data_IF_816230123208
#
_entry.id   IF_816230123208
#
_cell.length_a   1.000
_cell.length_b   1.000
_cell.length_c   1.000
_cell.angle_alpha   90.00
_cell.angle_beta   90.00
_cell.angle_gamma   90.00
#
_symmetry.space_group_name_H-M   'P 1'
#
loop_
_entity.id
_entity.type
_entity.pdbx_description
1 polymer ?
#
# COMPACT_ATOMS: atom_id res chain seq x y z
N UNK A 1 -14.78 -19.50 -10.12
CA UNK A 1 -13.57 -19.28 -9.58
C UNK A 1 -12.24 -19.70 -10.01
N UNK A 2 -11.63 -20.04 -10.55
CA UNK A 2 -10.36 -20.47 -10.94
C UNK A 2 -9.63 -20.92 -9.62
N UNK A 3 -9.18 -22.01 -9.50
CA UNK A 3 -8.20 -22.47 -8.32
C UNK A 3 -6.99 -22.50 -8.43
N UNK A 4 -6.23 -21.89 -7.72
CA UNK A 4 -4.62 -21.47 -8.22
C UNK A 4 -3.64 -22.16 -6.88
N UNK A 5 -2.63 -22.63 -7.05
CA UNK A 5 -1.41 -23.32 -6.28
C UNK A 5 -1.37 -22.41 -5.14
N UNK A 6 -1.67 -21.08 -5.34
CA UNK A 6 -1.24 -20.23 -4.19
C UNK A 6 -1.72 -18.65 -5.20
N UNK A 7 -2.06 -18.20 -4.14
CA UNK A 7 -2.28 -16.61 -4.43
C UNK A 7 -1.60 -15.24 -3.42
N UNK A 8 -0.62 -14.31 -4.25
CA UNK A 8 0.26 -14.00 -3.30
C UNK A 8 0.24 -12.60 -4.22
N UNK A 9 -0.74 -11.21 -3.44
CA UNK A 9 -1.33 -10.02 -3.90
C UNK A 9 -0.33 -9.11 -2.87
N UNK A 10 0.62 -9.46 -2.62
CA UNK A 10 1.84 -8.38 -1.79
C UNK A 10 3.02 -8.99 -1.65
N UNK A 11 4.00 -8.32 -2.69
CA UNK A 11 5.03 -8.77 -2.58
C UNK A 11 6.10 -8.06 -3.34
N UNK A 12 7.23 -7.61 -2.51
CA UNK A 12 8.20 -6.61 -2.65
C UNK A 12 9.46 -7.04 -3.74
N UNK A 13 10.07 -6.18 -4.66
CA UNK A 13 11.21 -7.05 -5.12
C UNK A 13 12.50 -5.71 -5.00
N UNK A 14 13.61 -5.78 -5.61
CA UNK A 14 14.42 -5.28 -5.70
C UNK A 14 14.17 -4.03 -6.28
N UNK A 15 12.85 -3.67 -6.98
CA UNK A 15 12.48 -1.97 -6.97
C UNK A 15 11.58 -1.37 -6.04
N UNK A 16 11.53 -1.92 -5.20
CA UNK A 16 10.97 -1.30 -3.84
C UNK A 16 12.00 -0.40 -3.29
N UNK A 17 11.29 0.78 -2.44
CA UNK A 17 12.17 1.70 -2.15
C UNK A 17 13.01 1.34 -0.51
N UNK A 18 13.12 0.19 0.08
CA UNK A 18 13.30 -1.07 1.26
C UNK A 18 15.06 -0.72 0.53
N UNK A 19 16.03 -0.74 1.45
CA UNK A 19 17.50 -0.89 1.50
C UNK A 19 17.80 -2.53 1.25
N UNK A 20 17.24 -3.12 1.64
CA UNK A 20 17.35 -4.89 1.65
C UNK A 20 16.70 -5.38 0.80
N UNK A 21 15.71 -4.95 0.39
CA UNK A 21 15.09 -6.01 -0.75
C UNK A 21 15.82 -6.38 -1.60
N UNK A 22 16.57 -7.66 -1.97
CA UNK A 22 17.05 -8.12 -3.00
C UNK A 22 16.46 -9.26 -3.91
N UNK A 23 15.00 -9.81 -3.68
CA UNK A 23 14.28 -10.29 -4.71
C UNK A 23 14.24 -9.78 -5.87
N UNK A 24 14.98 -10.20 -6.69
CA UNK A 24 15.14 -9.54 -8.60
C UNK A 24 13.69 -10.38 -8.88
N UNK A 25 13.49 -9.39 -9.89
CA UNK A 25 11.84 -9.90 -10.76
C UNK A 25 12.41 -11.46 -11.43
N UNK A 26 13.45 -12.02 -11.84
CA UNK A 26 13.26 -12.98 -12.36
C UNK A 26 13.65 -14.26 -11.23
N UNK A 27 14.12 -14.10 -10.01
CA UNK A 27 14.54 -15.03 -9.00
C UNK A 27 12.61 -14.65 -8.22
N UNK A 28 12.11 -14.05 -8.50
CA UNK A 28 10.68 -13.73 -7.81
C UNK A 28 9.92 -14.92 -9.28
N UNK A 29 10.18 -14.70 -9.99
CA UNK A 29 9.04 -15.57 -11.31
C UNK A 29 9.71 -17.05 -11.23
N UNK A 30 11.04 -17.12 -11.02
CA UNK A 30 11.45 -18.82 -11.13
C UNK A 30 10.90 -19.37 -9.87
N UNK A 31 10.44 -18.97 -8.43
CA UNK A 31 10.41 -19.07 -7.29
C UNK A 31 8.69 -19.53 -7.68
N UNK A 32 8.14 -18.48 -8.38
CA UNK A 32 6.78 -18.56 -8.41
C UNK A 32 6.55 -19.38 -9.46
N UNK A 33 7.24 -20.12 -10.32
CA UNK A 33 7.05 -20.88 -11.65
C UNK A 33 7.03 -22.18 -10.54
N UNK A 34 8.32 -22.45 -9.96
CA UNK A 34 8.64 -23.86 -9.39
C UNK A 34 7.49 -24.02 -8.28
N UNK A 35 6.95 -23.66 -7.66
CA UNK A 35 6.11 -23.64 -6.66
C UNK A 35 4.61 -23.92 -6.92
N UNK A 36 4.60 -23.44 -8.40
CA UNK A 36 2.96 -23.46 -9.25
C UNK A 36 3.55 -25.18 -9.68
N UNK A 37 4.60 -24.98 -10.51
CA UNK A 37 4.65 -27.23 -10.79
C UNK A 37 4.34 -27.66 -9.49
N UNK A 38 5.02 -27.54 -8.86
CA UNK A 38 4.96 -28.27 -7.35
C UNK A 38 3.35 -28.66 -7.04
N UNK A 39 2.43 -27.89 -7.24
CA UNK A 39 0.81 -28.21 -6.97
C UNK A 39 0.21 -28.59 -8.21
N UNK A 40 0.91 -28.51 -9.45
CA UNK A 40 0.14 -28.96 -10.52
C UNK A 40 -1.01 -27.78 -11.30
N UNK A 41 -0.51 -26.75 -10.72
CA UNK A 41 -1.85 -25.81 -11.22
C UNK A 41 -1.04 -24.13 -11.26
N UNK A 42 -2.01 -23.01 -11.51
CA UNK A 42 -1.07 -21.59 -11.64
C UNK A 42 -1.00 -20.93 -10.59
N UNK A 43 -0.18 -20.51 -10.34
CA UNK A 43 0.01 -19.21 -8.93
C UNK A 43 -0.64 -17.98 -9.84
N UNK A 44 -0.82 -16.98 -9.25
CA UNK A 44 -1.13 -15.81 -8.86
C UNK A 44 -0.46 -14.54 -7.94
N UNK A 45 0.58 -13.91 -8.85
CA UNK A 45 1.23 -12.78 -7.99
C UNK A 45 1.06 -11.62 -7.90
N UNK A 46 0.94 -10.67 -7.29
CA UNK A 46 1.26 -9.18 -7.26
C UNK A 46 2.53 -8.35 -7.13
N UNK A 47 2.91 -8.20 -8.01
CA UNK A 47 4.31 -6.76 -7.34
C UNK A 47 3.91 -5.77 -6.81
N UNK A 48 3.64 -5.33 -5.44
CA UNK A 48 3.76 -3.91 -4.59
C UNK A 48 4.46 -3.57 -4.20
N UNK A 49 5.53 -3.39 -5.12
CA UNK A 49 6.99 -2.69 -4.70
C UNK A 49 6.25 -1.28 -4.42
N UNK A 50 6.92 -0.37 -3.21
CA UNK A 50 6.51 0.94 -2.71
C UNK A 50 7.20 2.12 -3.34
N UNK A 51 5.65 2.37 -3.41
CA UNK A 51 5.78 4.16 -4.31
C UNK A 51 6.38 3.58 -5.50
N UNK A 52 6.41 2.13 -6.49
CA UNK A 52 7.05 2.30 -8.14
C UNK A 52 5.84 0.83 -8.34
N UNK A 53 6.18 1.00 -9.73
CA UNK A 53 5.64 0.23 -10.40
C UNK A 53 6.52 -0.47 -11.43
N UNK A 54 7.62 0.16 -11.12
CA UNK A 54 9.01 -0.77 -12.53
C UNK A 54 9.41 -1.61 -12.42
N UNK A 55 9.28 -2.47 -11.10
CA UNK A 55 9.11 -4.51 -11.23
C UNK A 55 7.98 -5.01 -11.69
N UNK A 56 6.66 -4.44 -11.62
CA UNK A 56 5.73 -4.59 -12.48
C UNK A 56 6.14 -4.58 -13.73
N UNK A 57 6.26 -3.36 -14.51
CA UNK A 57 6.48 -3.32 -16.46
C UNK A 57 8.08 -4.74 -16.33
N UNK A 58 8.92 -4.27 -15.81
CA UNK A 58 9.79 -5.79 -15.51
C UNK A 58 9.30 -7.07 -15.80
N UNK A 59 8.40 -7.21 -14.92
CA UNK A 59 8.12 -8.80 -14.84
C UNK A 59 6.98 -8.70 -16.00
N UNK A 60 6.08 -8.23 -16.14
CA UNK A 60 5.45 -7.95 -18.05
C UNK A 60 6.45 -8.02 -19.06
N UNK A 61 6.77 -7.43 -18.93
CA UNK A 61 7.94 -7.34 -19.88
C UNK A 61 8.73 -9.13 -20.40
N UNK A 62 9.35 -9.59 -19.29
CA UNK A 62 9.62 -11.21 -19.32
C UNK A 62 8.75 -12.14 -19.23
N UNK A 63 7.86 -12.22 -18.82
CA UNK A 63 6.39 -12.79 -19.11
C UNK A 63 5.68 -13.04 -20.25
N UNK A 64 6.26 -11.75 -21.08
CA UNK A 64 5.61 -11.53 -22.43
C UNK A 64 6.07 -11.99 -23.36
N UNK A 65 7.47 -11.78 -23.05
CA UNK A 65 8.37 -12.53 -23.99
C UNK A 65 8.63 -14.12 -24.85
N UNK A 66 9.13 -14.51 -25.70
CA UNK A 66 9.17 -16.09 -25.92
C UNK A 66 9.72 -16.72 -24.64
N UNK A 67 10.97 -16.23 -23.86
CA UNK A 67 11.63 -16.68 -23.11
C UNK A 67 10.84 -16.98 -21.64
N UNK A 68 9.73 -16.13 -21.41
CA UNK A 68 9.28 -16.28 -20.49
C UNK A 68 8.14 -16.91 -20.44
N UNK A 69 7.29 -17.27 -21.93
CA UNK A 69 6.34 -17.83 -21.48
C UNK A 69 6.66 -19.27 -22.12
N UNK A 70 7.65 -19.61 -22.17
CA UNK A 70 8.58 -21.04 -21.65
C UNK A 70 8.68 -21.43 -20.41
N UNK A 71 9.36 -20.23 -19.61
CA UNK A 71 9.90 -20.60 -18.82
C UNK A 71 9.09 -20.35 -17.49
N UNK A 72 8.02 -19.50 -17.74
CA UNK A 72 6.95 -18.92 -16.79
C UNK A 72 5.76 -18.99 -16.89
N UNK A 73 5.13 -20.78 -17.33
CA UNK A 73 3.36 -20.79 -18.08
C UNK A 73 2.80 -20.72 -17.41
N UNK A 74 2.96 -21.01 -16.20
CA UNK A 74 2.14 -21.19 -14.77
C UNK A 74 1.99 -20.31 -13.49
N UNK A 75 2.72 -19.03 -14.02
CA UNK A 75 2.65 -17.42 -13.66
C UNK A 75 1.45 -16.55 -14.18
N UNK A 76 0.50 -16.16 -13.19
CA UNK A 76 -0.28 -15.10 -13.55
C UNK A 76 0.16 -13.92 -12.64
N UNK A 77 0.17 -12.48 -12.95
CA UNK A 77 0.82 -11.02 -12.81
C UNK A 77 -0.76 -10.14 -12.81
N UNK A 78 -0.96 -9.60 -11.99
CA UNK A 78 -1.58 -8.73 -11.43
C UNK A 78 -0.74 -7.42 -11.56
N UNK A 79 -1.07 -6.15 -12.12
CA UNK A 79 -0.76 -5.39 -11.30
C UNK A 79 -0.53 -4.47 -10.26
N UNK A 80 0.23 -4.27 -9.27
CA UNK A 80 0.13 -3.98 -7.89
C UNK A 80 1.28 -2.73 -7.42
N UNK A 81 1.15 -2.10 -6.15
CA UNK A 81 1.91 -1.05 -6.19
C UNK A 81 1.36 -0.30 -4.62
N UNK A 82 2.47 -0.65 -3.93
CA UNK A 82 2.31 0.26 -2.15
C UNK A 82 2.35 1.32 -2.34
N UNK A 83 1.50 2.15 -2.01
CA UNK A 83 1.65 3.51 -1.50
C UNK A 83 2.23 3.40 0.54
N UNK A 84 3.23 4.27 0.56
CA UNK A 84 3.37 5.09 1.85
C UNK A 84 2.68 6.63 2.09
N UNK A 85 1.26 6.44 2.46
CA UNK A 85 0.61 7.37 2.81
C UNK A 85 0.49 8.40 3.75
N UNK A 86 0.41 9.44 3.33
CA UNK A 86 0.34 10.59 4.09
C UNK A 86 -0.88 10.90 4.39
N UNK A 87 -1.49 11.12 5.99
CA UNK A 87 -2.81 11.19 6.44
C UNK A 87 -3.08 12.36 6.98
N UNK A 88 -1.97 13.30 6.38
CA UNK A 88 -2.39 14.97 6.99
C UNK A 88 -3.98 15.54 6.86
N UNK A 89 -4.55 14.86 5.78
CA UNK A 89 -5.73 15.16 5.48
C UNK A 89 -7.09 14.13 6.54
N UNK A 90 -6.36 13.27 6.88
CA UNK A 90 -7.55 12.77 7.78
C UNK A 90 -7.22 13.47 9.44
N UNK A 91 -6.40 14.18 9.42
CA UNK A 91 -6.29 15.30 10.79
C UNK A 91 -7.12 16.31 10.58
N UNK A 92 -6.85 16.93 9.37
CA UNK A 92 -8.52 18.06 9.04
C UNK A 92 -10.20 17.46 9.01
N UNK A 93 -9.88 16.08 8.36
CA UNK A 93 -11.14 15.27 8.98
C UNK A 93 -12.00 14.74 10.24
N UNK A 94 -10.58 15.00 11.10
CA UNK A 94 -10.93 14.90 12.45
C UNK A 94 -10.82 16.12 13.65
N UNK A 95 -11.32 17.20 12.43
CA UNK A 95 -11.07 18.35 13.69
C UNK A 95 -9.88 18.97 14.24
N UNK A 96 -8.55 18.81 13.58
CA UNK A 96 -7.22 18.77 13.89
C UNK A 96 -6.46 17.68 15.10
N UNK A 97 -7.23 16.68 15.43
CA UNK A 97 -7.15 15.41 15.94
C UNK A 97 -6.38 14.49 15.22
N UNK A 98 -5.04 13.99 15.49
CA UNK A 98 -3.95 13.43 14.89
C UNK A 98 -4.58 11.71 15.61
N UNK A 99 -5.66 11.15 14.51
CA UNK A 99 -6.49 9.51 15.27
C UNK A 99 -5.32 8.88 14.44
N UNK A 100 -5.34 8.83 13.08
CA UNK A 100 -4.17 7.91 12.61
C UNK A 100 -2.81 8.39 12.09
N UNK A 101 -1.96 7.79 11.91
CA UNK A 101 -0.61 8.20 11.74
C UNK A 101 0.43 7.61 10.72
N UNK A 102 -0.26 6.19 10.55
CA UNK A 102 0.20 5.53 9.39
C UNK A 102 -0.41 4.94 8.75
N UNK A 103 -0.19 4.23 7.81
CA UNK A 103 -0.98 3.52 6.66
C UNK A 103 -0.18 3.65 5.22
N UNK A 104 -0.67 1.85 5.17
CA UNK A 104 0.01 1.48 3.91
C UNK A 104 -0.90 1.37 2.77
N UNK A 105 -1.32 1.98 1.71
CA UNK A 105 -2.35 1.40 0.65
C UNK A 105 -1.73 1.07 -0.34
N UNK A 106 -2.20 -0.36 -0.87
CA UNK A 106 -2.68 -1.36 -1.86
C UNK A 106 -3.08 -0.98 -3.13
N UNK A 107 -2.93 -0.25 -4.68
CA UNK A 107 -3.95 -0.51 -5.58
C UNK A 107 -2.86 -1.63 -6.76
N UNK A 108 -4.22 -2.02 -7.64
CA UNK A 108 -4.61 -2.61 -7.69
C UNK A 108 -5.25 -2.53 -9.72
N UNK A 109 -4.60 -3.46 -10.89
CA UNK A 109 -5.40 -3.52 -11.78
C UNK A 109 -5.36 -2.09 -12.94
N UNK A 110 -4.71 -1.20 -12.15
CA UNK A 110 -3.92 -0.12 -12.90
C UNK A 110 -3.74 -0.59 -14.34
N UNK A 111 -3.73 0.65 -15.38
CA UNK A 111 -3.08 0.71 -16.48
C UNK A 111 -1.46 0.99 -16.01
N UNK A 112 -0.42 -0.06 -16.51
CA UNK A 112 0.90 -0.01 -16.25
C UNK A 112 1.34 0.85 -16.94
N UNK A 113 0.57 1.74 -18.19
CA UNK A 113 1.23 2.33 -19.46
C UNK A 113 0.97 3.87 -19.06
N UNK A 114 0.18 3.78 -18.40
CA UNK A 114 -0.50 5.11 -17.42
C UNK A 114 0.62 5.96 -17.14
N UNK A 115 0.57 7.49 -18.09
CA UNK A 115 1.90 8.44 -17.88
C UNK A 115 2.49 8.95 -16.23
N UNK A 116 0.83 9.44 -15.77
CA UNK A 116 1.22 10.17 -14.44
C UNK A 116 2.05 9.08 -13.32
N UNK A 117 1.08 7.73 -13.66
CA UNK A 117 1.74 6.99 -12.51
C UNK A 117 3.40 6.38 -13.26
N UNK A 118 3.54 6.18 -14.04
CA UNK A 118 4.75 6.25 -14.66
C UNK A 118 5.79 7.03 -14.40
N UNK A 119 5.25 8.42 -14.24
CA UNK A 119 6.46 9.41 -14.12
C UNK A 119 6.84 9.37 -12.13
N UNK A 120 5.52 9.29 -12.36
CA UNK A 120 5.59 9.24 -10.48
C UNK A 120 6.69 7.92 -9.79
N UNK A 121 6.52 7.07 -10.24
CA UNK A 121 7.01 5.71 -9.79
C UNK A 121 8.60 5.97 -10.60
N UNK A 122 8.99 6.65 -11.73
CA UNK A 122 10.21 6.67 -12.06
C UNK A 122 10.84 7.68 -10.97
N UNK A 123 10.25 8.96 -10.51
CA UNK A 123 10.88 10.08 -9.69
C UNK A 123 10.96 9.38 -8.59
N UNK A 124 10.24 8.13 -7.85
CA UNK A 124 10.31 7.78 -6.75
C UNK A 124 11.30 7.39 -6.81
N UNK A 125 11.44 5.94 -7.95
CA UNK A 125 12.53 5.02 -7.42
C UNK A 125 13.54 5.13 -7.23
N UNK A 126 14.46 4.32 -6.36
CA UNK A 126 15.87 4.48 -6.16
C UNK A 126 16.80 4.40 -7.24
N UNK A 127 16.50 5.24 -7.94
CA UNK A 127 17.59 6.08 -9.06
C UNK A 127 19.48 6.42 -7.85
N UNK A 128 18.83 6.93 -6.67
CA UNK A 128 20.01 7.52 -5.79
C UNK A 128 20.41 6.48 -4.71
N UNK A 129 21.80 6.91 -4.50
CA UNK A 129 21.87 5.72 -3.02
C UNK A 129 21.24 6.10 -1.82
N UNK A 130 21.23 4.92 -1.23
CA UNK A 130 20.42 5.39 0.27
C UNK A 130 20.50 6.85 0.82
N UNK A 131 21.32 7.49 1.14
CA UNK A 131 21.60 8.79 1.22
C UNK A 131 20.84 9.97 0.59
N UNK A 132 19.98 10.17 -0.09
CA UNK A 132 19.53 11.32 -1.25
C UNK A 132 18.30 11.90 -1.18
N UNK A 133 17.45 10.85 -1.44
CA UNK A 133 15.93 10.92 -1.03
C UNK A 133 15.51 11.54 -2.13
N UNK A 134 16.47 12.05 -3.25
CA UNK A 134 15.83 12.99 -4.15
C UNK A 134 14.32 13.07 -4.64
N UNK A 135 13.95 11.55 -4.95
CA UNK A 135 12.69 11.89 -5.51
C UNK A 135 11.28 12.08 -4.35
N UNK A 136 11.95 12.04 -3.45
CA UNK A 136 10.81 12.88 -2.28
C UNK A 136 10.96 13.61 -2.45
N UNK A 137 12.26 14.48 -2.30
CA UNK A 137 12.45 16.43 -2.42
C UNK A 137 11.22 16.72 -3.44
N UNK A 138 11.94 15.71 -4.93
CA UNK A 138 10.98 16.46 -5.85
C UNK A 138 9.79 16.64 -5.71
N UNK A 139 8.85 15.27 -5.20
CA UNK A 139 7.59 14.97 -4.83
C UNK A 139 7.20 16.53 -3.75
N UNK A 140 7.97 16.07 -2.50
CA UNK A 140 7.84 17.44 -1.49
C UNK A 140 7.62 19.05 -2.13
N UNK A 141 8.82 19.50 -3.48
CA UNK A 141 8.62 20.61 -4.00
C UNK A 141 7.80 20.53 -4.93
N UNK A 142 6.95 20.07 -5.47
CA UNK A 142 5.41 19.46 -6.26
C UNK A 142 4.49 19.73 -5.56
N UNK A 143 4.23 18.96 -4.40
CA UNK A 143 3.59 19.62 -3.37
C UNK A 143 3.17 20.73 -3.02
N UNK A 144 4.49 21.43 -2.63
CA UNK A 144 4.06 22.89 -2.33
C UNK A 144 3.51 23.85 -3.10
N UNK A 145 4.16 23.32 -4.34
CA UNK A 145 3.69 24.40 -5.39
C UNK A 145 2.37 24.57 -5.80
N UNK A 146 1.76 23.33 -5.72
CA UNK A 146 0.62 22.75 -6.14
C UNK A 146 -0.42 23.68 -5.32
N UNK A 147 0.29 23.37 -3.66
CA UNK A 147 -0.59 24.09 -2.05
C UNK A 147 -0.54 25.49 -2.28
N UNK A 148 0.39 25.93 -2.50
CA UNK A 148 0.59 27.52 -2.89
C UNK A 148 0.05 28.05 -3.75
N UNK A 149 -0.49 27.48 -5.03
CA UNK A 149 -1.29 28.25 -6.12
C UNK A 149 -2.87 27.76 -6.41
N UNK A 150 -2.38 26.33 -5.60
CA UNK A 150 -4.12 25.79 -5.85
C UNK A 150 -4.56 25.33 -7.41
N UNK A 151 -3.37 24.77 -7.82
CA UNK A 151 -3.46 23.90 -8.81
C UNK A 151 -2.84 22.39 -8.92
N UNK A 152 -2.83 21.98 -9.98
CA UNK A 152 -2.33 20.14 -10.03
C UNK A 152 -1.13 20.16 -10.76
N UNK A 153 0.11 20.24 -10.70
CA UNK A 153 1.11 20.23 -11.85
C UNK A 153 1.55 18.00 -11.67
N UNK A 154 1.17 17.92 -12.64
CA UNK A 154 1.23 16.85 -13.39
C UNK A 154 2.75 16.09 -12.74
N UNK A 155 2.96 14.84 -12.75
CA UNK A 155 4.31 14.57 -12.13
C UNK A 155 5.14 14.25 -13.05
N UNK A 156 4.67 14.13 -14.52
CA UNK A 156 5.44 13.80 -16.19
C UNK A 156 6.16 15.44 -16.42
N UNK A 157 5.69 16.44 -15.61
CA UNK A 157 6.41 17.80 -15.80
C UNK A 157 7.81 17.31 -15.23
N UNK A 158 7.73 16.51 -14.16
CA UNK A 158 8.94 16.05 -13.75
C UNK A 158 10.05 15.13 -14.03
N UNK A 159 9.07 14.39 -14.69
CA UNK A 159 9.73 12.95 -15.28
C UNK A 159 11.47 12.91 -15.49
N UNK A 160 11.73 13.70 -16.43
CA UNK A 160 13.39 14.08 -16.46
C UNK A 160 13.85 13.87 -15.60
N UNK A 161 13.57 14.65 -14.02
CA UNK A 161 14.53 14.52 -13.13
C UNK A 161 15.00 13.13 -12.56
N UNK A 162 14.24 12.49 -13.11
CA UNK A 162 13.82 10.49 -12.75
C UNK A 162 15.39 10.19 -13.56
N UNK A 163 15.83 10.80 -14.92
CA UNK A 163 17.19 10.23 -15.69
C UNK A 163 18.17 11.43 -14.88
N UNK A 164 18.27 12.10 -14.35
CA UNK A 164 19.43 13.22 -14.04
C UNK A 164 20.69 12.14 -13.21
N UNK A 165 21.98 12.95 -13.49
CA UNK A 165 22.93 12.28 -12.49
C UNK A 165 23.09 13.32 -11.59
N UNK A 166 24.09 12.84 -10.74
CA UNK A 166 24.80 13.29 -9.46
C UNK A 166 25.25 14.62 -9.68
N UNK A 167 25.53 15.68 -10.86
CA UNK A 167 25.91 16.59 -11.38
C UNK A 167 24.53 17.63 -11.72
N UNK A 168 23.41 17.35 -12.52
CA UNK A 168 22.58 17.73 -11.99
C UNK A 168 22.09 18.30 -11.06
N UNK A 169 22.03 20.30 -11.23
CA UNK A 169 21.29 21.00 -10.50
C UNK A 169 19.95 20.86 -10.03
N UNK A 170 19.45 20.12 -9.46
CA UNK A 170 18.24 19.65 -9.06
C UNK A 170 17.06 20.84 -8.88
N UNK A 171 17.38 21.64 -7.66
CA UNK A 171 16.60 22.65 -7.85
C UNK A 171 16.11 23.58 -8.94
N UNK A 172 17.27 23.79 -9.57
CA UNK A 172 17.65 24.83 -10.56
C UNK A 172 16.65 24.39 -11.78
N UNK A 173 17.35 23.68 -11.94
CA UNK A 173 15.95 22.31 -12.89
C UNK A 173 14.58 21.98 -12.82
N UNK A 174 14.65 21.60 -11.43
CA UNK A 174 12.50 21.86 -10.85
C UNK A 174 11.98 23.44 -11.51
N UNK A 175 13.05 23.98 -10.93
CA UNK A 175 12.08 25.66 -11.05
C UNK A 175 11.94 26.01 -12.73
N UNK A 176 13.20 25.66 -13.36
CA UNK A 176 13.24 25.63 -14.80
C UNK A 176 11.84 24.72 -15.12
N UNK A 177 11.30 23.99 -15.06
CA UNK A 177 10.55 23.02 -15.69
C UNK A 177 8.97 23.75 -14.68
N UNK A 178 9.27 24.20 -13.97
CA UNK A 178 7.98 24.54 -13.14
C UNK A 178 7.62 25.91 -14.06
N UNK A 179 8.77 26.68 -14.16
CA UNK A 179 8.38 27.91 -15.50
C UNK A 179 7.77 27.44 -16.16
N UNK A 180 8.65 26.58 -17.48
CA UNK A 180 7.53 26.42 -18.82
C UNK A 180 6.39 26.08 -18.41
N UNK A 181 6.14 25.30 -17.65
CA UNK A 181 4.77 24.80 -17.54
C UNK A 181 4.02 25.73 -16.86
N UNK A 182 4.11 26.46 -16.40
CA UNK A 182 3.48 27.87 -16.04
C UNK A 182 3.04 28.75 -17.43
N UNK A 183 4.11 28.62 -18.21
CA UNK A 183 4.07 29.55 -19.45
C UNK A 183 3.32 28.70 -20.38
N UNK A 184 3.32 27.24 -20.86
CA UNK A 184 2.18 26.85 -21.33
C UNK A 184 0.95 26.51 -20.80
N UNK A 185 0.49 26.46 -19.89
CA UNK A 185 -1.14 27.07 -18.99
C UNK A 185 -1.27 28.43 -19.27
N UNK A 186 -0.57 29.32 -19.33
CA UNK A 186 -0.91 30.76 -19.87
C UNK A 186 -1.45 30.75 -21.32
N UNK A 187 -0.37 30.28 -21.76
CA UNK A 187 -0.87 30.31 -23.71
C UNK A 187 -2.26 29.54 -23.91
N UNK A 188 -2.41 28.31 -23.58
CA UNK A 188 -3.96 27.38 -23.69
C UNK A 188 -4.86 27.99 -22.99
N UNK A 189 -4.49 28.94 -21.89
CA UNK A 189 -6.11 29.58 -21.03
C UNK A 189 -6.17 31.09 -21.92
N UNK A 190 -5.31 31.84 -22.72
CA UNK A 190 -5.30 32.73 -23.25
C UNK A 190 -6.35 32.37 -25.11
N UNK A 191 -6.33 31.39 -25.35
CA UNK A 191 -7.15 31.10 -26.99
C UNK A 191 -8.78 30.84 -25.98
N UNK A 192 -8.74 30.73 -25.46
CA UNK A 192 -10.03 29.97 -25.04
C UNK A 192 -11.26 31.04 -24.73
N UNK A 193 -10.55 32.08 -24.69
CA UNK A 193 -11.82 33.60 -23.46
C UNK A 193 -13.07 33.69 -24.68
N UNK A 194 -14.34 33.05 -24.74
CA UNK A 194 -15.22 33.67 -25.21
C UNK A 194 -16.33 33.76 -23.97
N UNK A 195 -16.41 34.75 -23.53
CA UNK A 195 -17.13 35.54 -22.08
C UNK A 195 -17.98 34.73 -21.61
N UNK A 196 -18.19 33.99 -20.72
CA UNK A 196 -19.07 33.58 -19.75
C UNK A 196 -19.02 34.07 -18.66
N UNK A 197 -19.52 35.63 -17.80
CA UNK A 197 -19.36 35.73 -16.54
C UNK A 197 -20.03 34.98 -15.63
N UNK A 198 -19.40 34.11 -15.07
CA UNK A 198 -19.50 33.18 -13.60
C UNK A 198 -18.82 32.54 -12.73
N UNK A 199 -18.64 33.53 -11.56
CA UNK A 199 -17.51 33.46 -10.22
C UNK A 199 -16.01 33.06 -10.81
N UNK A 200 -15.63 34.46 -10.56
CA UNK A 200 -14.35 34.67 -10.42
C UNK A 200 -13.69 34.74 -9.05
N UNK A 201 -13.55 34.06 -8.28
CA UNK A 201 -12.93 33.93 -7.17
C UNK A 201 -11.79 32.76 -7.24
N UNK A 202 -11.87 31.77 -8.22
CA UNK A 202 -10.28 31.13 -8.78
C UNK A 202 -9.69 31.37 -9.63
N UNK A 203 -9.27 33.09 -9.08
CA UNK A 203 -8.38 33.73 -10.55
C UNK A 203 -6.91 32.76 -10.05
N UNK A 204 -6.42 32.64 -11.73
CA UNK A 204 -5.42 32.04 -12.06
C UNK A 204 -4.12 33.07 -11.14
N UNK A 205 -3.80 32.89 -10.28
CA UNK A 205 -2.04 33.20 -9.78
C UNK A 205 -1.38 33.08 -10.73
N UNK A 206 -0.47 34.08 -11.24
CA UNK A 206 0.59 33.43 -11.70
C UNK A 206 1.96 32.87 -11.20
N UNK A 207 2.13 32.01 -11.14
CA UNK A 207 3.56 31.24 -10.97
C UNK A 207 4.65 32.22 -10.89
N UNK A 208 5.07 32.89 -9.42
CA UNK A 208 6.17 33.41 -9.50
C UNK A 208 7.16 32.70 -9.30
N UNK A 209 8.40 32.20 -10.31
CA UNK A 209 9.38 31.54 -9.51
C UNK A 209 10.08 31.81 -8.34
N UNK A 210 10.59 33.24 -8.10
CA UNK A 210 11.32 33.67 -6.52
C UNK A 210 10.29 33.31 -5.60
N UNK A 211 8.97 33.32 -5.55
CA UNK A 211 8.01 32.78 -4.57
C UNK A 211 8.11 31.23 -4.58
N UNK A 212 8.25 30.50 -5.26
CA UNK A 212 7.88 29.37 -5.48
C UNK A 212 9.49 28.84 -5.38
N UNK A 213 10.85 29.55 -5.53
CA UNK A 213 12.15 29.18 -5.10
C UNK A 213 12.23 29.32 -2.96
N UNK A 214 11.52 30.59 -3.09
CA UNK A 214 11.32 30.81 -1.67
C UNK A 214 11.04 29.56 -0.41
N UNK A 215 9.88 28.62 -0.94
CA UNK A 215 8.92 28.03 -0.30
C UNK A 215 9.62 26.63 -0.31
N UNK A 216 10.30 26.44 -1.84
CA UNK A 216 10.94 24.64 -1.72
C UNK A 216 12.21 24.68 -1.63
N UNK A 217 13.03 25.84 -1.20
CA UNK A 217 14.48 25.79 -0.97
C UNK A 217 14.62 24.94 0.61
N UNK A 218 14.13 24.76 1.52
CA UNK A 218 13.88 23.96 2.24
C UNK A 218 14.02 22.42 2.35
N UNK A 219 13.53 22.05 1.19
CA UNK A 219 13.04 20.86 0.82
C UNK A 219 13.73 20.06 -0.58
N UNK A 220 14.53 20.80 -1.32
CA UNK A 220 14.92 20.25 -2.50
C UNK A 220 16.37 21.48 -2.08
N UNK A 221 17.20 20.94 -2.65
CA UNK A 221 18.49 21.11 -2.88
C UNK A 221 19.34 21.34 -4.23
N UNK A 222 20.28 21.53 -5.18
CA UNK A 222 21.14 21.98 -6.18
C UNK A 222 22.46 20.88 -5.48
N UNK A 223 22.31 20.78 -4.34
CA UNK A 223 23.17 19.77 -3.67
C UNK A 223 22.73 18.48 -2.92
N UNK A 224 23.45 17.29 -3.63
CA UNK A 224 22.51 16.26 -3.34
C UNK A 224 22.69 15.46 -1.58
N UNK A 225 22.40 15.19 -1.42
CA UNK A 225 21.59 14.99 0.28
C UNK A 225 20.30 14.58 0.83
N UNK A 226 20.63 13.75 1.80
CA UNK A 226 19.32 13.68 2.50
C UNK A 226 18.52 14.33 3.09
N UNK A 227 17.24 14.92 2.91
CA UNK A 227 16.74 16.06 3.42
C UNK A 227 15.64 14.59 4.29
N UNK A 228 15.25 14.68 5.38
CA UNK A 228 14.26 14.10 6.58
C UNK A 228 13.03 15.00 6.53
N UNK A 229 12.87 16.16 6.30
CA UNK A 229 11.74 16.63 5.97
C UNK A 229 11.02 16.50 4.74
N UNK A 230 11.70 16.93 3.98
CA UNK A 230 11.32 16.23 2.58
C UNK A 230 11.05 14.70 1.90
N UNK A 231 11.68 13.59 2.58
CA UNK A 231 10.99 12.52 2.64
C UNK A 231 9.76 12.14 3.78
N UNK A 232 9.24 12.96 5.03
CA UNK A 232 8.25 12.71 5.16
C UNK A 232 6.78 13.71 4.18
N UNK A 233 7.23 14.50 3.89
CA UNK A 233 6.52 15.60 3.04
C UNK A 233 6.24 14.95 1.44
N UNK A 234 7.10 14.42 1.25
CA UNK A 234 6.98 13.79 0.18
C UNK A 234 6.16 12.48 -0.69
N UNK A 235 5.54 12.07 0.27
CA UNK A 235 4.02 10.93 0.69
C UNK A 235 3.50 11.57 0.05
N UNK A 236 2.61 10.79 -1.02
CA UNK A 236 1.85 10.99 -1.25
C UNK A 236 0.05 11.13 -0.45
N UNK A 237 0.08 12.40 -0.32
CA UNK A 237 -1.91 12.29 0.41
C UNK A 237 -2.58 11.31 0.21
N UNK A 238 -3.84 11.11 0.94
CA UNK A 238 -4.48 10.25 0.74
C UNK A 238 -5.51 10.65 -1.14
N UNK A 239 -5.59 11.81 -0.74
CA UNK A 239 -6.53 12.40 -2.29
C UNK A 239 -5.65 12.22 -3.21
N UNK A 240 -4.59 12.55 -3.55
CA UNK A 240 -3.71 12.32 -4.74
C UNK A 240 -3.13 10.82 -4.51
N UNK A 241 -3.06 9.38 -3.81
CA UNK A 241 -3.34 8.82 -4.07
C UNK A 241 -4.87 8.09 -4.81
N UNK A 242 -5.70 8.68 -4.01
CA UNK A 242 -7.38 8.13 -4.64
C UNK A 242 -6.90 8.65 -6.08
N UNK A 243 -6.53 10.05 -6.37
CA UNK A 243 -6.64 10.84 -7.81
C UNK A 243 -5.94 9.57 -8.47
N UNK A 244 -4.48 9.48 -8.50
CA UNK A 244 -3.30 9.13 -9.11
C UNK A 244 -4.13 7.80 -9.47
N UNK A 245 -4.69 6.46 -8.65
CA UNK A 245 -5.15 5.27 -9.03
C UNK A 245 -6.11 5.20 -9.73
N UNK A 246 -7.33 6.06 -9.74
CA UNK A 246 -8.71 6.15 -10.21
C UNK A 246 -8.52 6.35 -11.69
N UNK A 247 -7.60 7.42 -12.13
CA UNK A 247 -6.92 8.05 -13.51
C UNK A 247 -6.52 6.89 -14.45
N UNK A 248 -5.26 6.37 -13.47
CA UNK A 248 -4.58 4.97 -14.15
C UNK A 248 -6.10 4.33 -13.86
N UNK A 249 -7.13 3.88 -13.54
CA UNK A 249 -8.14 2.74 -14.11
C UNK A 249 -8.01 1.71 -12.93
N UNK A 250 -7.18 2.14 -11.93
CA UNK A 250 -6.83 0.97 -10.88
C UNK A 250 -8.19 1.42 -9.69
N UNK A 251 -7.24 0.19 -8.68
CA UNK A 251 -8.72 0.25 -7.82
C UNK A 251 -7.53 0.17 -6.03
N UNK A 252 -8.38 0.51 -5.17
CA UNK A 252 -7.73 0.89 -4.05
C UNK A 252 -8.16 -0.33 -2.85
N UNK A 253 -6.91 -0.78 -2.23
CA UNK A 253 -7.01 -1.65 -0.58
C UNK A 253 -5.94 -0.86 0.56
N UNK A 254 -6.73 -1.40 1.37
CA UNK A 254 -6.12 -1.30 2.39
C UNK A 254 -4.97 -2.32 3.06
N UNK A 255 -3.89 -1.75 2.83
CA UNK A 255 -2.88 -2.89 3.49
C UNK A 255 -2.71 -3.47 4.79
N UNK A 256 -2.22 -4.72 5.01
CA UNK A 256 -1.88 -4.83 6.55
C UNK A 256 -2.48 -3.74 7.57
N UNK A 257 -3.83 -4.44 7.82
CA UNK A 257 -4.90 -3.87 8.81
C UNK A 257 -4.08 -3.36 9.99
N UNK A 258 -3.53 -4.40 10.32
CA UNK A 258 -2.83 -4.51 11.83
C UNK A 258 -1.63 -3.58 12.11
N UNK A 259 -1.27 -2.86 11.17
CA UNK A 259 -0.06 -2.47 11.05
C UNK A 259 -0.29 -0.86 11.09
N UNK A 260 -1.84 -0.35 10.52
CA UNK A 260 -1.84 0.97 11.34
C UNK A 260 -1.79 1.39 12.37
N UNK A 261 -1.30 2.73 12.63
CA UNK A 261 -0.94 3.30 13.88
C UNK A 261 -2.19 4.42 13.82
N UNK A 262 -2.38 4.13 15.42
CA UNK A 262 -3.47 4.93 16.08
C UNK A 262 -3.10 5.62 17.48
N UNK A 263 -3.32 7.11 17.17
CA UNK A 263 -2.54 7.62 18.56
C UNK A 263 -3.66 7.25 19.82
N UNK A 264 -3.32 7.13 20.55
CA UNK A 264 -4.26 7.04 22.21
C UNK A 264 -5.04 8.47 22.35
N UNK A 265 -4.81 9.76 22.32
CA UNK A 265 -5.32 10.92 22.75
C UNK A 265 -6.58 10.66 21.16
N UNK A 266 -6.20 10.21 20.21
CA UNK A 266 -6.95 10.16 18.67
C UNK A 266 -7.89 8.98 19.22
N UNK A 267 -7.58 7.59 19.61
CA UNK A 267 -8.73 6.89 20.70
C UNK A 267 -10.36 7.68 21.44
N UNK A 268 -8.83 8.28 22.34
CA UNK A 268 -10.07 9.46 23.34
C UNK A 268 -10.69 10.19 22.55
N UNK A 269 -10.63 11.10 21.82
CA UNK A 269 -11.11 12.00 20.63
C UNK A 269 -12.26 10.69 20.13
N UNK A 270 -11.88 9.86 19.61
CA UNK A 270 -13.03 8.84 18.60
C UNK A 270 -14.24 8.49 19.96
N UNK A 271 -13.51 8.27 21.36
CA UNK A 271 -14.56 7.53 22.64
C UNK A 271 -15.86 8.52 22.92
N UNK A 272 -15.20 9.92 22.37
CA UNK A 272 -16.34 10.51 23.05
C UNK A 272 -16.56 11.28 21.92
N UNK A 273 -16.54 11.01 20.56
CA UNK A 273 -17.42 11.65 19.28
C UNK A 273 -18.84 10.37 19.16
N UNK A 274 -17.75 9.28 19.69
CA UNK A 274 -18.64 8.36 19.19
C UNK A 274 -19.68 7.56 20.89
N UNK A 275 -19.41 8.19 21.82
CA UNK A 275 -20.23 8.45 22.71
C UNK A 275 -20.23 7.00 23.48
N UNK A 276 -18.63 5.85 23.61
CA UNK A 276 -18.17 4.99 23.93
C UNK A 276 -16.96 5.08 25.18
N UNK A 277 -17.18 4.21 26.21
CA UNK A 277 -15.92 4.33 26.95
C UNK A 277 -14.60 4.24 26.68
N UNK A 278 -13.53 5.03 26.72
CA UNK A 278 -11.88 5.11 26.12
C UNK A 278 -11.69 3.67 26.22
N UNK A 279 -12.11 2.72 27.86
CA UNK A 279 -11.66 1.63 27.65
C UNK A 279 -12.29 0.59 27.06
N UNK A 280 -13.49 1.00 26.19
CA UNK A 280 -13.91 0.02 25.15
C UNK A 280 -12.50 -0.17 24.13
N UNK A 281 -12.16 0.96 23.79
CA UNK A 281 -11.29 1.28 22.63
C UNK A 281 -10.27 0.85 22.51
N UNK A 282 -9.45 1.25 24.09
CA UNK A 282 -8.18 1.18 24.19
C UNK A 282 -7.80 0.17 24.86
N UNK A 283 -6.56 -0.53 24.93
CA UNK A 283 -5.42 -1.70 25.24
C UNK A 283 -4.73 -1.33 25.89
N UNK A 284 -4.37 -1.01 27.21
CA UNK A 284 -2.80 -0.44 27.47
C UNK A 284 -1.89 -1.08 27.27
N UNK A 285 -1.16 -0.97 26.38
CA UNK A 285 0.00 -2.28 26.01
C UNK A 285 1.28 -1.10 26.18
N UNK A 286 2.03 -1.81 26.70
CA UNK A 286 3.82 -1.41 27.01
C UNK A 286 4.79 -1.07 25.42
N UNK A 287 3.81 -0.70 24.55
CA UNK A 287 4.47 -0.57 23.24
C UNK A 287 5.74 0.47 23.14
N UNK A 288 6.51 0.10 22.34
CA UNK A 288 8.39 1.20 22.22
C UNK A 288 7.59 2.56 22.38
N UNK A 289 6.46 2.99 21.88
CA UNK A 289 5.90 4.10 21.62
C UNK A 289 4.86 4.60 22.40
N UNK A 290 5.21 5.56 23.43
CA UNK A 290 4.50 6.47 24.30
C UNK A 290 3.12 6.68 23.91
N UNK A 291 3.14 7.42 22.76
CA UNK A 291 1.71 7.94 21.94
C UNK A 291 1.07 7.06 21.18
N UNK A 292 1.48 6.25 20.63
CA UNK A 292 1.01 5.42 19.56
C UNK A 292 1.14 4.03 19.89
N UNK A 293 -0.08 3.48 19.49
CA UNK A 293 -0.35 2.15 19.09
C UNK A 293 -0.96 1.40 18.01
N UNK A 294 -0.48 0.42 17.44
CA UNK A 294 -0.71 -0.40 17.09
C UNK A 294 -2.04 -0.65 16.47
N UNK A 295 -2.73 -1.09 15.55
CA UNK A 295 -4.60 -1.47 15.08
C UNK A 295 -4.69 -2.56 15.51
N UNK A 296 -3.53 -3.22 15.59
CA UNK A 296 -3.72 -4.85 16.28
C UNK A 296 -4.00 -5.08 17.67
N UNK A 297 -3.85 -4.09 18.39
CA UNK A 297 -3.96 -3.53 19.93
C UNK A 297 -5.35 -3.02 20.49
N UNK A 298 -5.92 -2.31 19.12
CA UNK A 298 -7.14 -1.92 19.34
C UNK A 298 -8.34 -2.62 19.91
N UNK A 299 -9.02 -2.82 20.78
CA UNK A 299 -10.00 -3.30 21.49
C UNK A 299 -11.27 -3.65 20.62
N UNK A 300 -11.55 -2.51 20.13
CA UNK A 300 -13.01 -2.33 19.24
C UNK A 300 -12.14 -1.91 17.92
N UNK A 301 -11.70 -3.32 17.41
CA UNK A 301 -11.05 -3.11 16.04
C UNK A 301 -12.31 -2.53 14.64
N UNK A 302 -13.19 -3.14 14.82
CA UNK A 302 -14.62 -2.83 13.90
C UNK A 302 -14.80 -1.44 13.99
N UNK A 303 -14.79 -1.07 14.94
CA UNK A 303 -15.70 0.50 14.60
C UNK A 303 -14.45 1.49 14.59
N UNK A 304 -13.38 1.22 14.88
CA UNK A 304 -11.90 2.39 15.08
C UNK A 304 -12.06 2.11 13.25
N UNK A 305 -11.95 0.89 12.63
CA UNK A 305 -11.46 0.38 11.47
C UNK A 305 -12.82 1.60 10.43
N UNK A 306 -13.92 1.09 11.06
CA UNK A 306 -15.11 1.41 10.09
C UNK A 306 -14.59 3.37 9.79
N UNK A 307 -14.34 3.47 10.73
CA UNK A 307 -13.92 4.80 11.14
C UNK A 307 -13.13 5.64 10.57
N UNK A 308 -11.90 4.68 10.22
CA UNK A 308 -10.56 4.96 9.43
C UNK A 308 -11.21 4.90 8.41
N UNK A 309 -12.25 4.06 7.74
CA UNK A 309 -12.57 3.53 6.04
C UNK A 309 -13.55 4.90 5.80
N UNK A 310 -14.19 5.81 6.74
CA UNK A 310 -14.81 6.36 6.23
C UNK A 310 -14.69 7.80 6.13
N UNK A 311 -13.32 8.31 7.14
CA UNK A 311 -12.62 9.69 6.77
C UNK A 311 -11.48 9.10 5.50
N UNK A 312 -10.95 7.93 5.07
CA UNK A 312 -10.62 7.85 3.92
C UNK A 312 -11.56 7.85 2.50
N UNK A 313 -12.30 7.31 2.00
CA UNK A 313 -13.62 7.71 1.37
C UNK A 313 -14.23 8.64 1.84
N UNK A 314 -14.22 9.47 2.10
CA UNK A 314 -14.58 10.89 2.40
C UNK A 314 -13.81 12.02 1.61
N UNK A 315 -12.43 11.72 1.79
CA UNK A 315 -11.39 11.89 1.17
C UNK A 315 -11.07 11.83 -0.33
N UNK A 316 -11.39 10.91 -0.55
CA UNK A 316 -10.65 10.39 -2.00
C UNK A 316 -12.18 10.67 -2.89
N UNK A 317 -13.51 10.69 -2.29
CA UNK A 317 -14.90 10.67 -3.02
C UNK A 317 -14.84 9.40 -3.44
N UNK A 318 -14.63 8.74 -3.15
CA UNK A 318 -15.07 7.28 -3.51
C UNK A 318 -15.36 5.74 -2.89
N UNK A 319 -15.40 4.65 -3.08
CA UNK A 319 -15.63 3.65 -1.82
C UNK A 319 -13.85 2.72 -2.49
N UNK A 320 -13.85 2.82 -1.38
CA UNK A 320 -12.45 1.58 -1.31
C UNK A 320 -12.41 0.01 -1.57
N UNK A 321 -12.16 -0.50 -2.85
CA UNK A 321 -12.65 -1.96 -3.19
C UNK A 321 -12.00 -3.05 -2.65
N UNK A 322 -11.23 -3.03 -1.35
CA UNK A 322 -10.68 -4.09 -0.76
C UNK A 322 -10.26 -4.03 0.98
N UNK A 323 -9.90 -4.81 1.13
CA UNK A 323 -8.98 -5.03 2.70
C UNK A 323 -7.92 -6.28 2.73
N UNK A 324 -6.55 -5.98 2.65
CA UNK A 324 -5.57 -7.23 3.03
C UNK A 324 -6.65 -7.78 4.01
N UNK A 325 -7.00 -8.95 4.37
CA UNK A 325 -7.47 -9.87 5.01
C UNK A 325 -6.53 -10.97 5.67
N UNK A 326 -5.60 -12.05 4.54
CA UNK A 326 -4.74 -12.50 5.02
C UNK A 326 -3.26 -11.80 4.99
N UNK A 327 -2.67 -11.48 5.66
CA UNK A 327 -0.99 -11.17 5.84
C UNK A 327 0.02 -11.91 6.75
N UNK A 328 1.10 -12.22 6.17
CA UNK A 328 2.05 -12.51 7.19
C UNK A 328 2.42 -11.89 8.42
N UNK A 329 2.29 -10.55 8.35
CA UNK A 329 2.30 -9.68 9.84
C UNK A 329 1.16 -9.54 10.35
N UNK A 330 0.22 -10.42 10.23
CA UNK A 330 -0.77 -10.67 11.18
C UNK A 330 -0.90 -11.05 12.53
N UNK A 331 -0.27 -10.28 13.37
CA UNK A 331 -0.02 -10.99 14.60
C UNK A 331 -0.90 -10.75 15.64
N UNK A 332 -2.19 -10.25 15.63
CA UNK A 332 -3.45 -9.93 16.68
C UNK A 332 -4.84 -10.38 16.45
N UNK A 333 -5.63 -10.83 17.59
CA UNK A 333 -6.72 -10.88 18.28
C UNK A 333 -7.51 -10.45 16.36
N UNK A 334 -7.60 -11.46 16.06
CA UNK A 334 -8.84 -11.72 14.61
C UNK A 334 -9.15 -10.68 13.59
N UNK A 335 -7.86 -9.92 13.79
CA UNK A 335 -7.95 -8.73 12.66
C UNK A 335 -8.52 -9.18 11.30
N UNK A 336 -8.48 -10.68 10.62
CA UNK A 336 -8.81 -11.84 9.87
C UNK A 336 -10.24 -11.55 9.98
N UNK A 337 -10.90 -11.92 10.85
CA UNK A 337 -12.75 -11.54 11.56
C UNK A 337 -13.60 -10.53 11.26
N UNK A 338 -12.32 -9.49 11.65
CA UNK A 338 -13.23 -8.33 11.32
C UNK A 338 -13.10 -8.02 10.00
N UNK A 339 -11.89 -7.96 9.01
CA UNK A 339 -11.59 -7.16 8.05
C UNK A 339 -12.66 -8.60 7.32
N UNK A 340 -13.04 -9.82 7.58
CA UNK A 340 -14.27 -10.31 6.57
C UNK A 340 -15.72 -9.96 6.81
N UNK A 341 -15.99 -9.25 8.23
CA UNK A 341 -17.29 -8.70 8.36
C UNK A 341 -16.96 -7.61 7.59
N UNK A 342 -15.81 -6.38 7.62
CA UNK A 342 -16.36 -5.39 6.89
C UNK A 342 -16.73 -5.33 5.92
N UNK A 343 -15.64 -6.42 4.85
CA UNK A 343 -15.69 -6.62 3.94
C UNK A 343 -17.10 -7.07 3.11
N UNK A 344 -17.91 -7.95 4.26
CA UNK A 344 -19.11 -8.09 3.89
C UNK A 344 -19.92 -7.33 3.63
N UNK A 345 -19.88 -6.25 4.64
CA UNK A 345 -21.30 -5.44 5.32
C UNK A 345 -21.11 -4.06 4.34
N UNK A 346 -19.82 -3.55 3.53
CA UNK A 346 -19.39 -2.73 2.82
C UNK A 346 -19.61 -2.93 1.50
N UNK A 347 -19.88 -4.18 1.05
CA UNK A 347 -19.57 -5.11 -0.51
C UNK A 347 -17.85 -4.88 -0.99
N UNK A 348 -16.93 -5.18 0.18
CA UNK A 348 -15.10 -5.05 -0.50
C UNK A 348 -15.04 -6.18 -0.76
N UNK A 349 -13.86 -6.29 -1.56
CA UNK A 349 -12.98 -7.46 -1.92
C UNK A 349 -12.08 -7.42 -0.75
N UNK A 350 -12.11 -9.35 -0.26
CA UNK A 350 -10.64 -9.49 0.80
C UNK A 350 -9.66 -9.97 -0.12
N UNK A 351 -8.28 -9.48 -0.01
CA UNK A 351 -7.12 -9.69 -0.49
C UNK A 351 -6.14 -10.29 0.36
N UNK A 352 -4.99 -10.69 0.12
CA UNK A 352 -4.15 -11.41 0.94
C UNK A 352 -2.76 -11.33 0.08
N UNK A 353 -1.80 -11.31 0.67
CA UNK A 353 -0.43 -10.89 0.79
C UNK A 353 0.58 -11.55 1.54
N UNK A 354 1.91 -11.98 1.19
CA UNK A 354 3.24 -12.62 2.27
C UNK A 354 3.49 -11.30 2.65
N UNK A 355 3.57 -10.00 1.96
CA UNK A 355 4.47 -8.81 2.36
C UNK A 355 5.96 -9.38 2.49
N UNK A 356 6.17 -10.17 1.47
CA UNK A 356 7.67 -10.84 1.75
C UNK A 356 8.40 -10.07 0.62
N UNK A 357 10.02 -9.47 1.41
CA UNK A 357 10.95 -8.40 0.59
C UNK A 357 12.20 -9.17 0.13
N UNK A 358 12.07 -10.80 -0.01
CA UNK A 358 13.55 -11.33 -0.01
C UNK A 358 13.63 -11.90 1.32
N UNK A 359 14.74 -13.18 1.01
CA UNK A 359 15.64 -14.47 2.00
C UNK A 359 16.27 -13.15 2.99
N UNK A 360 16.67 -12.03 2.62
CA UNK A 360 17.55 -11.25 3.66
C UNK A 360 16.77 -10.77 4.66
N UNK A 361 15.81 -9.86 4.56
CA UNK A 361 14.54 -8.69 5.37
C UNK A 361 13.72 -10.09 6.17
N UNK A 362 13.18 -11.47 5.25
CA UNK A 362 12.43 -11.74 5.94
C UNK A 362 12.99 -13.75 5.78
N UNK A 363 13.57 -13.85 6.33
CA UNK A 363 14.25 -15.51 5.97
C UNK A 363 13.48 -16.59 6.53
N UNK A 364 12.52 -16.28 7.14
CA UNK A 364 11.47 -16.83 7.78
C UNK A 364 9.95 -16.72 7.00
N UNK A 365 9.68 -15.84 6.33
CA UNK A 365 9.04 -15.98 5.15
C UNK A 365 9.03 -16.47 3.63
N UNK A 366 8.10 -16.53 2.79
CA UNK A 366 7.99 -17.25 1.80
C UNK A 366 7.03 -16.66 1.03
N UNK A 367 7.05 -16.58 -0.31
CA UNK A 367 5.70 -15.97 -1.19
C UNK A 367 4.65 -17.12 -1.14
N UNK A 368 3.71 -16.71 -0.88
CA UNK A 368 2.10 -17.64 -1.10
C UNK A 368 2.14 -17.98 0.49
N UNK A 369 3.01 -17.28 1.55
CA UNK A 369 2.61 -17.67 2.74
C UNK A 369 2.30 -16.30 3.61
N UNK A 370 0.99 -16.60 3.27
CA UNK A 370 0.18 -15.67 3.66
C UNK A 370 -0.47 -15.49 5.02
N UNK A 371 -0.14 -15.97 5.95
CA UNK A 371 -0.53 -16.24 7.40
C UNK A 371 0.70 -16.53 8.53
N UNK A 372 0.43 -15.82 9.66
CA UNK A 372 1.13 -15.85 10.40
C UNK A 372 1.32 -17.40 10.78
N UNK A 373 3.00 -17.34 11.35
CA UNK A 373 3.81 -18.51 11.80
C UNK A 373 2.69 -19.03 12.82
N UNK A 374 2.63 -18.62 13.66
CA UNK A 374 1.67 -19.17 14.78
C UNK A 374 0.62 -19.57 14.51
N UNK A 375 -0.39 -18.74 13.77
CA UNK A 375 -1.45 -19.38 13.23
C UNK A 375 -1.22 -20.96 12.52
N UNK A 376 -0.21 -21.02 12.04
CA UNK A 376 0.19 -22.09 11.16
C UNK A 376 0.54 -23.16 12.11
N UNK A 377 1.35 -22.65 12.81
CA UNK A 377 1.72 -23.98 13.69
C UNK A 377 0.68 -24.38 14.69
N UNK A 378 -0.50 -23.32 15.00
CA UNK A 378 -1.59 -23.99 15.75
C UNK A 378 -2.43 -25.00 15.25
N UNK A 379 -2.66 -24.63 13.45
CA UNK A 379 -3.24 -25.52 13.08
C UNK A 379 -2.49 -27.10 12.71
N UNK A 380 -1.23 -27.05 12.87
CA UNK A 380 -0.52 -28.12 12.62
C UNK A 380 -0.53 -29.00 13.71
N UNK A 381 -0.39 -28.49 15.31
CA UNK A 381 -0.98 -28.67 16.27
C UNK A 381 -1.54 -29.25 16.18
N UNK A 382 -3.49 -29.09 15.56
CA UNK A 382 -4.67 -29.48 16.15
C UNK A 382 -5.12 -31.03 14.86
N UNK A 383 -4.29 -30.45 14.21
CA UNK A 383 -4.52 -31.47 13.12
C UNK A 383 -3.78 -32.62 12.66
N UNK A 384 -2.94 -32.87 13.69
CA UNK A 384 -1.69 -34.15 13.74
C UNK A 384 -0.66 -33.52 12.45
N UNK A 385 -0.77 -32.40 11.62
CA UNK A 385 0.14 -32.08 10.57
C UNK A 385 1.62 -31.94 10.63
N UNK A 386 2.07 -32.04 12.55
CA UNK A 386 3.12 -31.75 12.57
C UNK A 386 4.24 -32.23 11.97
N UNK A 387 3.96 -33.64 11.56
CA UNK A 387 5.16 -34.51 10.76
C UNK A 387 5.70 -33.98 9.21
N UNK A 388 4.78 -33.15 8.63
CA UNK A 388 4.58 -32.83 7.72
C UNK A 388 5.35 -31.07 7.28
N UNK A 389 6.15 -30.99 8.06
CA UNK A 389 6.91 -29.67 8.39
C UNK A 389 7.31 -28.98 7.36
N UNK A 390 6.72 -28.45 6.78
CA UNK A 390 7.21 -27.24 5.50
C UNK A 390 6.04 -27.18 4.57
N UNK A 391 4.28 -27.56 4.84
CA UNK A 391 3.38 -27.14 3.99
C UNK A 391 2.38 -25.69 3.98
N UNK A 392 3.15 -25.16 4.03
CA UNK A 392 2.23 -23.42 4.34
C UNK A 392 0.90 -23.92 4.04
N UNK A 393 0.01 -22.90 4.70
CA UNK A 393 -1.10 -22.84 4.19
C UNK A 393 -1.34 -21.70 3.06
N UNK A 394 -1.75 -21.88 2.22
CA UNK A 394 -1.72 -20.70 0.72
C UNK A 394 -3.20 -20.70 1.22
N UNK A 395 -3.75 -19.24 0.38
CA UNK A 395 -4.68 -19.09 -0.54
C UNK A 395 -5.04 -19.09 -1.67
N UNK A 396 -5.74 -19.94 -1.81
CA UNK A 396 -5.69 -20.49 -3.45
C UNK A 396 -7.00 -20.15 -4.29
N UNK A 397 -7.70 -19.44 -3.76
CA UNK A 397 -8.90 -18.86 -4.21
C UNK A 397 -9.19 -17.26 -3.86
N UNK A 398 -9.68 -16.35 -4.79
CA UNK A 398 -10.23 -15.38 -3.87
C UNK A 398 -10.99 -14.64 -4.43
N UNK A 399 -12.54 -14.36 -5.19
CA UNK A 399 -12.81 -13.25 -6.38
C UNK A 399 -12.14 -11.88 -6.19
N UNK A 400 -11.33 -11.46 -5.59
CA UNK A 400 -10.62 -10.06 -5.65
C UNK A 400 -9.67 -10.70 -6.79
N UNK A 401 -9.31 -11.86 -6.79
CA UNK A 401 -7.99 -12.09 -8.22
C UNK A 401 -8.94 -12.14 -9.50
N UNK A 402 -10.24 -12.58 -9.66
CA UNK A 402 -10.83 -12.26 -10.77
C UNK A 402 -11.16 -11.11 -11.51
N UNK A 403 -11.55 -10.34 -10.47
CA UNK A 403 -12.09 -8.80 -10.28
C UNK A 403 -11.35 -8.05 -10.75
N UNK A 404 -9.72 -7.96 -10.15
CA UNK A 404 -8.32 -7.52 -10.82
C UNK A 404 -7.17 -7.42 -11.94
N UNK A 405 -7.74 -9.43 -12.10
CA UNK A 405 -7.18 -9.32 -13.89
C UNK A 405 -8.01 -9.18 -14.78
N UNK A 406 -10.11 -9.44 -14.49
CA UNK A 406 -10.26 -8.82 -15.82
C UNK A 406 -11.32 -8.10 -15.35
N UNK A 407 -10.80 -6.78 -14.44
CA UNK A 407 -12.50 -5.65 -14.50
C UNK A 407 -13.69 -6.08 -14.30
N UNK A 408 -14.15 -7.24 -14.07
CA UNK A 408 -15.02 -7.83 -14.22
C UNK A 408 -15.31 -7.71 -12.71
N UNK A 409 -16.74 -6.78 -12.08
CA UNK A 409 -17.47 -7.36 -10.40
C UNK A 409 -17.10 -8.71 -10.53
N UNK A 410 -17.52 -9.60 -9.61
CA UNK A 410 -17.88 -10.51 -9.17
C UNK A 410 -18.64 -10.61 -8.34
N UNK A 411 -19.55 -11.42 -7.71
CA UNK A 411 -20.91 -11.46 -6.94
C UNK A 411 -20.42 -11.83 -5.94
N UNK A 412 -20.39 -11.08 -4.66
CA UNK A 412 -20.16 -11.64 -3.24
C UNK A 412 -21.14 -12.96 -2.80
N UNK A 413 -20.95 -13.38 -1.35
CA UNK A 413 -19.29 -12.98 -0.85
C UNK A 413 -17.99 -13.60 -1.28
N UNK A 414 -17.08 -12.96 -1.26
CA UNK A 414 -15.79 -13.62 -1.69
C UNK A 414 -15.52 -14.82 -0.87
N UNK A 415 -15.37 -15.75 -0.97
CA UNK A 415 -14.91 -16.99 -0.37
C UNK A 415 -13.43 -16.92 -0.67
N UNK A 416 -12.68 -16.95 0.31
CA UNK A 416 -11.37 -17.26 0.44
C UNK A 416 -11.22 -18.81 0.34
N UNK A 417 -10.33 -19.96 -0.49
CA UNK A 417 -9.88 -21.14 -0.08
C UNK A 417 -8.62 -21.50 0.41
N UNK A 418 -8.32 -21.48 1.71
CA UNK A 418 -7.05 -22.05 2.46
C UNK A 418 -6.74 -23.24 2.05
N UNK A 419 -5.90 -23.61 1.16
CA UNK A 419 -5.27 -25.24 1.66
C UNK A 419 -3.59 -25.78 1.75
N UNK A 420 -3.46 -26.12 2.20
CA UNK A 420 -2.19 -27.02 2.38
C UNK A 420 -1.90 -28.27 1.42
N UNK A 421 -0.84 -28.49 0.98
CA UNK A 421 -0.51 -29.64 -0.10
C UNK A 421 -1.00 -30.71 -0.51
N UNK A 422 -1.70 -31.01 0.86
CA UNK A 422 -2.40 -32.17 1.01
C UNK A 422 -4.02 -31.99 1.18
N UNK A 423 -4.77 -30.87 1.41
CA UNK A 423 -6.00 -31.02 1.24
C UNK A 423 -6.39 -29.86 1.53
N UNK A 424 -7.82 -28.92 1.65
CA UNK A 424 -8.28 -27.96 2.14
C UNK A 424 -8.77 -27.75 4.08
N UNK A 425 -8.43 -26.63 4.11
CA UNK A 425 -8.52 -26.41 5.34
C UNK A 425 -9.28 -25.81 6.15
N UNK A 426 -10.15 -27.00 6.66
CA UNK A 426 -11.54 -26.66 7.53
C UNK A 426 -11.69 -25.65 8.37
N UNK A 427 -12.84 -24.78 8.02
CA UNK A 427 -13.09 -23.43 8.68
C UNK A 427 -12.88 -23.23 10.65
N UNK A 428 -13.79 -23.94 10.80
CA UNK A 428 -13.36 -25.15 12.19
C UNK A 428 -11.94 -25.29 12.76
N UNK A 429 -11.17 -25.76 12.31
CA UNK A 429 -9.80 -26.05 12.52
C UNK A 429 -8.94 -24.42 12.50
N UNK A 430 -9.15 -23.76 11.21
CA UNK A 430 -8.51 -22.77 11.26
C UNK A 430 -9.17 -21.47 12.24
N UNK A 431 -10.46 -21.35 12.30
CA UNK A 431 -11.12 -20.47 13.67
C UNK A 431 -10.06 -21.19 14.91
N UNK A 432 -10.42 -22.46 15.57
CA UNK A 432 -9.65 -22.98 16.35
C UNK A 432 -8.12 -22.59 16.56
N UNK A 433 -7.43 -22.25 15.37
CA UNK A 433 -5.90 -22.08 15.60
C UNK A 433 -5.55 -20.50 15.75
N UNK A 434 -6.70 -20.02 15.28
CA UNK A 434 -6.45 -18.87 15.67
C UNK A 434 -7.07 -18.28 17.20
N UNK A 435 -7.98 -19.03 17.44
CA UNK A 435 -8.92 -19.03 19.26
C UNK A 435 -6.93 -19.10 20.04
N UNK A 436 -6.58 -20.13 19.51
CA UNK A 436 -5.16 -21.00 20.03
C UNK A 436 -4.41 -19.28 20.18
N UNK A 437 -3.92 -18.95 19.38
CA UNK A 437 -2.98 -17.87 18.79
C UNK A 437 -3.19 -16.70 20.08
N UNK A 438 -4.74 -16.35 20.26
CA UNK A 438 -5.17 -15.44 21.23
C UNK A 438 -5.23 -16.12 22.40
N UNK A 439 -5.20 -17.47 23.18
CA UNK A 439 -5.35 -17.98 24.61
C UNK A 439 -4.14 -17.41 24.66
N UNK A 440 -3.23 -18.05 24.27
CA UNK A 440 -1.34 -18.10 24.11
C UNK A 440 -0.93 -16.94 24.74
N UNK A 441 -1.13 -15.74 23.96
CA UNK A 441 -0.96 -13.95 24.22
C UNK A 441 -1.27 -13.91 25.88
N UNK A 442 -2.67 -14.48 26.25
CA UNK A 442 -2.64 -14.02 27.45
C UNK A 442 -2.45 -14.55 28.58
N UNK A 443 -1.58 -16.18 28.30
CA UNK A 443 -0.59 -16.48 29.29
C UNK A 443 0.19 -15.88 29.49
N UNK A 444 1.10 -15.69 28.08
CA UNK A 444 2.37 -14.89 28.48
C UNK A 444 2.47 -13.60 29.01
N UNK A 445 1.19 -12.90 29.25
CA UNK A 445 1.19 -11.53 29.77
C UNK A 445 0.64 -12.20 31.80
N UNK A 446 0.23 -13.21 31.75
CA UNK A 446 0.08 -13.53 33.23
C UNK A 446 1.77 -14.06 34.28
N UNK A 447 2.41 -14.51 33.35
CA UNK A 447 3.63 -14.91 33.83
C UNK A 447 4.64 -13.90 33.68
N UNK A 448 4.69 -12.80 32.95
CA UNK A 448 5.66 -11.31 32.97
C UNK A 448 5.07 -10.43 33.97
N UNK A 449 4.04 -10.64 35.22
CA UNK A 449 3.70 -9.97 35.83
C UNK A 449 3.85 -10.39 37.28
N UNK A 450 4.43 -11.54 37.08
CA UNK A 450 5.34 -11.84 38.83
C UNK A 450 6.24 -11.88 38.99
#
# INVERSE_FOLDING_TARGET
>A
MGEYSFVDMHIHTEHSDEELCDMTIEQLLAKAQAKAESWGKDCVIAISDHNTILGVKKARQILNSNEGKINYPNVKLINGIEFTTDLVEMTSYFEGNKVFTRCHTLAYGYDENDKELTAYSRITHKHFTKNDNIGMQICSARRLVCEMYGIDIPFSVYESLAYANKKTKFKTEFLRLTKEYALKNKAETSDDVVEEETNKDSANKEIIIEDVDKVISPYISDEVGYNREASAMGRLKVSEIGKLVKDAGGELVIAHPTLIRVTVDGLRYLANKKSVKFDSLYKNTTTKYKNNTDFGYVKNQELVFNTFLDAYESIIGYKISGIEKYYSSNFSSRMDLTAEKICNDRGMYETCGSDYHGEHLHPDKDIGNVLHNTIQENYRKQTGLITLGKNPINVCSLSAVDYFMSGKKVKLPNKAILKTSIGEVKSADFENAINLMISDKKKIKVTSST
#
